data_IF_042165065756
#
_entry.id   IF_042165065756
#
_cell.length_a   1.000
_cell.length_b   1.000
_cell.length_c   1.000
_cell.angle_alpha   90.00
_cell.angle_beta   90.00
_cell.angle_gamma   90.00
#
_symmetry.space_group_name_H-M   'P 1'
#
loop_
_entity.id
_entity.type
_entity.pdbx_description
1 polymer ?
#
# COMPACT_ATOMS: atom_id res chain seq x y z
N UNK A 1 5.41 -10.13 -7.01
CA UNK A 1 3.69 -10.16 -7.05
C UNK A 1 3.48 -8.83 -6.48
N UNK A 2 4.18 -7.29 -7.20
CA UNK A 2 3.39 -5.96 -6.43
C UNK A 2 2.91 -5.62 -7.93
N UNK A 3 3.40 -6.20 -9.03
CA UNK A 3 2.71 -4.72 -10.16
C UNK A 3 1.16 -5.32 -10.20
N UNK A 4 0.99 -6.71 -10.49
CA UNK A 4 -0.33 -6.97 -10.80
C UNK A 4 -1.27 -6.26 -9.55
N UNK A 5 -1.07 -6.51 -8.79
CA UNK A 5 -2.24 -5.64 -7.57
C UNK A 5 -2.20 -4.23 -7.93
N UNK A 6 -1.14 -3.39 -8.37
CA UNK A 6 -1.10 -2.06 -8.81
C UNK A 6 -1.98 -1.96 -9.57
N UNK A 7 -1.74 -2.62 -10.59
CA UNK A 7 -2.76 -2.67 -11.86
C UNK A 7 -4.12 -3.12 -11.52
N UNK A 8 -4.36 -4.09 -10.95
CA UNK A 8 -5.72 -3.96 -10.90
C UNK A 8 -6.20 -3.07 -9.61
N UNK A 9 -5.79 -2.18 -9.02
CA UNK A 9 -6.34 -1.03 -8.04
C UNK A 9 -6.07 -0.29 -8.90
N UNK A 10 -5.24 0.00 -9.85
CA UNK A 10 -5.27 1.38 -10.84
C UNK A 10 -6.81 1.11 -11.53
N UNK A 11 -6.82 0.15 -12.40
CA UNK A 11 -7.79 -0.05 -13.44
C UNK A 11 -9.21 0.06 -12.45
N UNK A 12 -9.74 0.12 -10.88
CA UNK A 12 -10.58 0.18 -10.73
C UNK A 12 -10.71 1.90 -9.96
N UNK A 13 -9.30 2.22 -9.55
CA UNK A 13 -9.31 3.23 -9.09
C UNK A 13 -9.47 4.71 -9.84
N UNK A 14 -9.18 4.88 -11.20
CA UNK A 14 -9.12 5.86 -11.93
C UNK A 14 -10.37 6.24 -12.32
N UNK A 15 -11.43 5.07 -12.87
CA UNK A 15 -12.52 5.18 -13.39
C UNK A 15 -13.52 5.63 -12.47
N UNK A 16 -12.99 5.10 -11.35
CA UNK A 16 -14.06 6.06 -10.05
C UNK A 16 -13.33 7.24 -9.63
N UNK A 17 -12.55 7.86 -9.68
CA UNK A 17 -11.67 9.20 -9.07
C UNK A 17 -12.73 10.09 -10.43
N UNK A 18 -12.67 9.42 -11.81
CA UNK A 18 -13.23 10.14 -13.05
C UNK A 18 -14.94 10.79 -12.98
N UNK A 19 -15.37 9.63 -12.31
CA UNK A 19 -17.03 9.45 -11.64
C UNK A 19 -17.34 10.35 -10.75
N UNK A 20 -16.60 10.08 -9.45
CA UNK A 20 -16.56 10.92 -8.41
C UNK A 20 -16.10 12.71 -9.16
N UNK A 21 -15.17 12.95 -9.70
CA UNK A 21 -14.81 14.41 -10.24
C UNK A 21 -13.87 14.59 -9.31
N UNK A 22 -13.05 13.44 -8.45
CA UNK A 22 -12.22 13.58 -7.26
C UNK A 22 -10.62 13.89 -8.32
N UNK A 23 -9.57 13.74 -7.20
CA UNK A 23 -8.61 15.04 -8.06
C UNK A 23 -7.97 13.48 -8.19
N UNK A 24 -7.68 13.06 -9.56
CA UNK A 24 -6.55 12.00 -10.06
C UNK A 24 -5.28 12.04 -9.73
N UNK A 25 -4.66 13.07 -9.17
CA UNK A 25 -3.39 12.50 -8.84
C UNK A 25 -3.45 12.40 -7.45
N UNK A 26 -4.10 12.84 -6.77
CA UNK A 26 -4.48 11.94 -5.09
C UNK A 26 -5.11 10.65 -4.57
N UNK A 27 -6.04 10.58 -6.09
CA UNK A 27 -6.17 9.03 -6.26
C UNK A 27 -5.09 8.03 -6.58
N UNK A 28 -4.21 8.51 -7.99
CA UNK A 28 -3.30 7.68 -7.75
C UNK A 28 -2.01 7.58 -7.05
N UNK A 29 -1.95 8.63 -6.35
CA UNK A 29 -1.05 8.72 -5.17
C UNK A 29 -1.56 7.90 -4.44
N UNK A 30 -2.55 7.40 -3.70
CA UNK A 30 -3.50 6.79 -2.68
C UNK A 30 -3.64 5.14 -3.46
N UNK A 31 -3.51 5.09 -4.52
CA UNK A 31 -3.59 4.00 -5.16
C UNK A 31 -2.22 3.15 -4.96
N UNK A 32 -1.10 3.40 -5.40
CA UNK A 32 -0.12 3.45 -5.27
C UNK A 32 1.34 3.37 -3.72
N UNK A 33 0.81 4.35 -3.23
CA UNK A 33 0.72 4.19 -1.62
C UNK A 33 0.43 2.70 -1.15
N UNK A 34 -0.85 2.54 -1.23
CA UNK A 34 -2.00 1.77 -0.40
C UNK A 34 -0.82 0.47 -0.87
N UNK A 35 -0.89 0.64 -2.28
CA UNK A 35 0.17 -0.94 -2.81
C UNK A 35 1.73 -1.34 -2.42
N UNK A 36 2.16 -0.04 -2.46
CA UNK A 36 3.68 -0.42 -1.50
C UNK A 36 3.09 -0.93 0.19
N UNK A 37 2.64 -0.09 0.70
CA UNK A 37 2.53 -0.68 1.94
C UNK A 37 1.37 -2.08 1.98
N UNK A 38 0.53 -2.68 1.44
CA UNK A 38 0.21 -4.04 0.83
C UNK A 38 1.56 -4.90 0.54
N UNK A 39 2.35 -4.29 -0.07
CA UNK A 39 3.63 -5.30 -0.52
C UNK A 39 4.62 -5.62 0.86
N UNK A 40 4.95 -3.81 1.57
CA UNK A 40 5.96 -4.97 2.66
C UNK A 40 4.95 -5.45 3.62
N UNK A 41 3.30 -5.08 3.83
CA UNK A 41 3.20 -6.36 4.64
C UNK A 41 2.73 -8.21 4.62
N UNK A 42 2.54 -7.89 3.40
CA UNK A 42 2.92 -9.10 2.97
C UNK A 42 3.95 -10.54 3.06
N UNK A 43 2.98 -11.67 3.76
CA UNK A 43 4.17 -12.92 4.25
C UNK A 43 4.91 -13.52 3.02
N UNK A 44 4.08 -13.31 1.64
CA UNK A 44 4.06 -14.10 0.12
C UNK A 44 4.82 -13.41 -0.40
N UNK A 45 5.62 -11.97 -0.24
CA UNK A 45 5.98 -11.22 -1.37
C UNK A 45 7.28 -11.48 -1.63
N UNK A 46 7.79 -11.81 -2.70
CA UNK A 46 9.22 -11.69 -3.65
C UNK A 46 10.36 -11.24 -2.54
N UNK A 47 10.17 -9.96 -2.34
CA UNK A 47 10.88 -9.29 -1.58
C UNK A 47 11.05 -9.77 -0.32
N UNK A 48 10.22 -10.40 0.56
CA UNK A 48 9.82 -10.21 1.58
C UNK A 48 10.60 -11.55 2.11
N UNK A 49 10.45 -12.57 0.87
CA UNK A 49 11.06 -13.99 0.99
C UNK A 49 12.57 -14.18 1.19
N UNK A 50 13.41 -13.13 0.10
CA UNK A 50 14.25 -12.58 0.02
C UNK A 50 15.17 -12.19 0.99
N UNK A 51 14.62 -11.31 1.66
CA UNK A 51 15.09 -10.21 2.56
C UNK A 51 15.12 -11.25 4.29
N UNK A 52 13.87 -11.78 4.14
CA UNK A 52 14.44 -13.23 5.29
C UNK A 52 15.54 -13.92 5.31
N UNK A 53 15.55 -14.40 3.86
CA UNK A 53 16.69 -15.60 3.38
C UNK A 53 17.87 -15.05 3.96
N UNK A 54 18.32 -13.49 3.64
CA UNK A 54 19.42 -12.90 3.25
C UNK A 54 19.64 -12.67 5.11
N UNK A 55 18.44 -12.31 5.83
CA UNK A 55 18.75 -12.08 7.37
C UNK A 55 18.85 -13.45 8.28
N UNK A 56 18.94 -14.86 7.79
CA UNK A 56 18.92 -15.83 8.06
C UNK A 56 17.90 -16.04 9.79
N UNK A 57 16.83 -15.06 9.26
CA UNK A 57 15.91 -15.59 10.36
C UNK A 57 14.33 -15.95 9.71
N UNK A 58 13.36 -16.67 11.06
CA UNK A 58 12.52 -17.25 10.78
C UNK A 58 11.33 -16.17 9.82
N UNK A 59 10.68 -16.67 8.55
CA UNK A 59 10.23 -15.69 7.60
C UNK A 59 8.60 -15.14 7.89
N UNK A 60 8.40 -15.88 8.98
CA UNK A 60 7.14 -15.39 9.74
C UNK A 60 7.39 -14.27 10.66
N UNK A 61 8.51 -14.36 11.82
CA UNK A 61 8.85 -13.68 12.49
C UNK A 61 9.17 -12.39 12.12
N UNK A 62 10.12 -12.10 11.52
CA UNK A 62 10.79 -10.81 10.21
C UNK A 62 9.08 -10.26 10.02
N UNK A 63 8.26 -10.55 9.54
CA UNK A 63 6.80 -9.97 8.83
C UNK A 63 6.20 -9.61 10.45
N UNK A 64 6.43 -10.62 11.35
CA UNK A 64 5.36 -9.93 12.84
C UNK A 64 5.93 -8.89 13.60
N UNK A 65 7.49 -8.55 13.23
CA UNK A 65 7.91 -7.65 13.90
C UNK A 65 7.56 -6.52 12.61
N UNK A 66 7.63 -6.45 11.85
CA UNK A 66 8.18 -5.34 10.81
C UNK A 66 6.37 -4.98 10.77
N UNK A 67 5.15 -5.96 10.53
CA UNK A 67 3.61 -5.45 10.42
C UNK A 67 3.34 -4.36 11.65
N UNK A 68 3.52 -4.40 12.77
CA UNK A 68 2.98 -3.51 14.05
C UNK A 68 3.80 -1.66 13.43
N UNK A 69 4.77 -1.70 13.10
CA UNK A 69 5.02 -0.55 12.19
C UNK A 69 4.55 -0.07 10.92
N UNK A 70 4.65 -0.68 10.29
CA UNK A 70 4.13 -0.56 8.79
C UNK A 70 2.44 -0.43 8.97
N UNK A 71 1.23 -1.14 10.17
CA UNK A 71 0.47 -0.33 10.24
C UNK A 71 0.27 0.60 11.06
N UNK A 72 1.21 1.02 11.65
CA UNK A 72 0.97 2.80 12.18
C UNK A 72 1.03 3.50 11.12
N UNK A 73 2.35 3.39 10.50
CA UNK A 73 2.63 4.22 9.41
C UNK A 73 1.43 4.39 8.54
N UNK A 74 0.89 3.46 8.19
CA UNK A 74 0.47 3.16 7.26
C UNK A 74 -1.73 3.60 7.43
N UNK A 75 -1.79 3.77 9.07
CA UNK A 75 -2.84 4.49 10.02
C UNK A 75 -2.87 5.85 9.43
N UNK A 76 -1.71 6.37 9.84
CA UNK A 76 -1.59 7.63 9.61
C UNK A 76 -1.28 8.00 8.39
N UNK A 77 -0.83 7.61 7.18
CA UNK A 77 -1.26 8.13 5.47
C UNK A 77 -2.16 7.79 5.24
N UNK A 78 -2.93 6.84 5.33
CA UNK A 78 -4.97 6.91 4.81
C UNK A 78 -5.69 7.60 5.73
N UNK A 79 -5.38 8.15 7.08
CA UNK A 79 -5.68 9.43 7.30
C UNK A 79 -5.87 10.94 6.84
N UNK A 80 -4.29 10.88 6.51
CA UNK A 80 -4.21 12.07 5.35
C UNK A 80 -4.14 12.00 4.18
N UNK A 81 -4.81 10.79 3.67
CA UNK A 81 -5.00 11.18 2.51
C UNK A 81 -6.70 11.38 2.44
N UNK A 82 -7.30 10.99 3.55
CA UNK A 82 -8.37 10.91 3.80
C UNK A 82 -8.83 12.75 3.57
N UNK A 83 -8.42 13.31 4.51
CA UNK A 83 -8.58 15.03 4.80
C UNK A 83 -7.94 15.42 3.36
N UNK A 84 -6.80 14.86 2.70
CA UNK A 84 -6.60 15.37 1.81
C UNK A 84 -8.00 15.19 0.95
N UNK A 85 -8.55 14.57 0.54
CA UNK A 85 -9.02 14.08 0.12
C UNK A 85 -10.65 15.31 0.34
N UNK A 86 -10.52 15.39 1.68
CA UNK A 86 -11.91 16.44 1.70
C UNK A 86 -11.67 17.77 1.46
N UNK A 87 -10.40 17.91 1.55
CA UNK A 87 -9.92 19.50 1.67
C UNK A 87 -9.85 19.74 -0.27
N UNK A 88 -9.41 18.57 -0.49
CA UNK A 88 -8.62 19.06 -2.51
C UNK A 88 -10.24 18.18 -3.17
N UNK A 89 -11.23 17.92 -2.92
CA UNK A 89 -12.72 17.54 -3.60
C UNK A 89 -13.25 18.51 -4.14
#
# INVERSE_FOLDING_TARGET
>A
MALGTFAIMMAISVPMARAQGADLYLVVAATIGGGVFGYHCSPISDTTIISSMASASDHIDHVNTQLPYALFIGGITAVLYLILGFVMH
#
